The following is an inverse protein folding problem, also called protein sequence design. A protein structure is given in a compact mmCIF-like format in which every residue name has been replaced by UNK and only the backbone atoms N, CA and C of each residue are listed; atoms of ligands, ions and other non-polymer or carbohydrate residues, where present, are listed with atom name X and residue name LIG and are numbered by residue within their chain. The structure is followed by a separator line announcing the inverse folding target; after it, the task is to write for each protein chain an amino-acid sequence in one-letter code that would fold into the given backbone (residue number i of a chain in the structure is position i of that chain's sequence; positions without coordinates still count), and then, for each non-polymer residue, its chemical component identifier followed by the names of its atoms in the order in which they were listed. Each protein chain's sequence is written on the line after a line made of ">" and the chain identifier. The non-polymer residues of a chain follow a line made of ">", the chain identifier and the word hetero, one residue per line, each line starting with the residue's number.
data_IF_997894456373
#
_entry.id   IF_997894456373
#
_cell.length_a   1.000
_cell.length_b   1.000
_cell.length_c   1.000
_cell.angle_alpha   90.00
_cell.angle_beta   90.00
_cell.angle_gamma   90.00
#
_symmetry.space_group_name_H-M   'P 1'
#
loop_
_entity.id
_entity.type
_entity.pdbx_description
1 polymer ?
#
# COMPACT_ATOMS: atom_id res chain seq x y z
N UNK A 1 -13.77 -12.21 -4.23
CA UNK A 1 -13.36 -11.97 -2.73
C UNK A 1 -12.06 -10.97 -2.82
N UNK A 2 -12.62 -10.19 -2.05
CA UNK A 2 -11.32 -8.54 -1.52
C UNK A 2 -10.57 -9.81 0.09
N UNK A 3 -9.30 -8.96 -0.41
CA UNK A 3 -8.41 -9.56 0.60
C UNK A 3 -7.72 -7.93 1.13
N UNK A 4 -7.66 -7.30 2.27
CA UNK A 4 -6.79 -6.37 2.50
C UNK A 4 -5.40 -7.05 3.12
N UNK A 5 -4.60 -5.89 3.23
CA UNK A 5 -3.75 -6.35 4.07
C UNK A 5 -2.75 -4.77 4.46
N UNK A 6 -2.32 -4.41 5.49
CA UNK A 6 -1.43 -3.26 5.61
C UNK A 6 0.47 -4.14 5.45
N UNK A 7 0.38 -2.77 4.71
CA UNK A 7 2.23 -3.04 4.67
C UNK A 7 2.95 -2.49 5.36
N UNK A 8 3.73 -3.16 6.30
CA UNK A 8 4.74 -2.59 7.27
C UNK A 8 6.06 -2.36 6.96
N UNK A 9 7.16 -1.63 7.12
CA UNK A 9 8.23 -1.73 7.19
C UNK A 9 9.10 -2.19 8.37
N UNK A 10 10.04 -2.75 8.20
CA UNK A 10 11.10 -3.32 8.97
C UNK A 10 10.43 -4.22 10.49
N UNK A 11 11.27 -4.34 11.70
CA UNK A 11 10.61 -5.59 12.56
C UNK A 11 9.94 -4.90 13.69
N UNK A 12 9.75 -3.25 13.48
CA UNK A 12 8.94 -2.69 14.63
C UNK A 12 7.36 -2.39 14.08
N UNK A 13 7.14 -3.10 12.83
CA UNK A 13 6.17 -2.87 12.20
C UNK A 13 5.75 -1.82 11.71
N UNK A 14 6.43 -0.21 11.39
CA UNK A 14 5.82 0.50 11.15
C UNK A 14 4.96 0.93 9.78
N UNK A 15 4.00 1.34 9.80
CA UNK A 15 2.78 1.32 8.75
C UNK A 15 3.09 1.74 7.93
N UNK A 16 3.19 1.71 6.55
CA UNK A 16 3.40 2.25 5.48
C UNK A 16 2.13 2.46 3.99
N UNK A 17 1.08 1.31 4.06
CA UNK A 17 0.54 1.80 3.31
C UNK A 17 -0.66 0.31 3.37
N UNK A 18 -1.75 0.40 2.38
CA UNK A 18 -2.16 -0.82 2.46
C UNK A 18 -2.87 -1.74 0.96
N UNK A 19 -2.41 -2.91 0.75
CA UNK A 19 -2.54 -3.66 0.07
C UNK A 19 -3.97 -4.09 -0.39
N UNK A 20 -4.86 -4.20 -1.34
CA UNK A 20 -6.12 -4.95 -1.68
C UNK A 20 -6.07 -5.42 -2.97
N UNK A 21 -6.08 -7.01 -2.63
CA UNK A 21 -6.08 -7.64 -3.45
C UNK A 21 -7.73 -7.96 -4.00
N UNK A 22 -8.40 -8.06 -4.79
CA UNK A 22 -9.51 -8.23 -5.65
C UNK A 22 -9.15 -9.40 -6.61
N UNK A 23 -10.50 -10.81 -6.02
CA UNK A 23 -10.65 -11.79 -7.16
C UNK A 23 -11.82 -11.67 -7.09
N UNK A 24 -12.26 -10.97 -8.97
CA UNK A 24 -13.71 -10.99 -9.42
C UNK A 24 -13.43 -12.09 -10.85
N UNK A 25 -14.06 -13.46 -10.33
CA UNK A 25 -14.11 -14.46 -11.02
C UNK A 25 -12.63 -14.54 -11.71
N UNK A 26 -12.41 -14.18 -13.35
CA UNK A 26 -11.57 -14.51 -13.95
C UNK A 26 -10.21 -12.86 -13.57
N UNK A 27 -10.85 -12.15 -13.34
CA UNK A 27 -10.38 -10.81 -13.12
C UNK A 27 -9.85 -10.88 -11.72
N UNK A 28 -7.98 -10.51 -11.88
CA UNK A 28 -7.54 -10.28 -10.53
C UNK A 28 -6.67 -9.60 -10.45
N UNK A 29 -6.72 -8.31 -9.93
CA UNK A 29 -5.91 -7.10 -9.82
C UNK A 29 -5.77 -6.68 -8.04
N UNK A 30 -4.46 -5.96 -7.85
CA UNK A 30 -3.27 -5.70 -6.99
C UNK A 30 -3.88 -4.59 -7.26
N UNK A 31 -4.06 -3.89 -6.06
CA UNK A 31 -3.77 -1.93 -5.65
C UNK A 31 -3.31 -1.46 -4.50
N UNK A 32 -2.42 -0.18 -4.46
CA UNK A 32 -1.43 -0.01 -3.43
C UNK A 32 -2.19 1.47 -3.13
N UNK A 33 -2.34 1.93 -1.68
CA UNK A 33 -2.14 3.26 -1.27
C UNK A 33 -1.38 3.40 -0.41
N UNK A 34 -0.86 4.57 0.33
CA UNK A 34 0.20 5.07 1.33
C UNK A 34 -0.71 5.43 2.50
N UNK A 35 -0.52 5.02 3.73
CA UNK A 35 -0.99 5.82 4.92
C UNK A 35 -0.92 7.04 4.60
N UNK A 36 -1.72 7.69 5.35
CA UNK A 36 -1.10 9.49 5.39
C UNK A 36 0.29 9.63 6.59
N UNK A 37 0.24 9.06 7.51
CA UNK A 37 1.35 8.77 8.58
C UNK A 37 2.43 8.58 7.98
N UNK A 38 2.84 7.76 7.22
CA UNK A 38 3.98 7.48 6.01
C UNK A 38 4.14 8.41 5.07
N UNK A 39 3.47 9.22 4.54
CA UNK A 39 3.37 10.52 3.59
C UNK A 39 3.93 11.56 4.44
N UNK A 40 3.54 11.79 5.41
CA UNK A 40 4.36 12.87 6.44
C UNK A 40 5.76 12.40 7.03
N UNK A 41 5.95 11.03 6.83
CA UNK A 41 7.07 10.80 8.05
C UNK A 41 8.18 11.74 7.06
N UNK A 42 9.51 11.91 8.22
CA UNK A 42 10.57 12.45 7.19
C UNK A 42 11.85 11.55 7.11
N UNK A 43 11.51 9.89 7.21
CA UNK A 43 12.16 8.98 6.29
C UNK A 43 11.20 8.55 5.27
N UNK A 44 10.42 9.17 4.77
CA UNK A 44 9.34 7.94 3.74
C UNK A 44 10.05 8.33 2.42
N UNK A 45 10.02 6.85 1.47
CA UNK A 45 10.04 6.63 0.37
C UNK A 45 9.19 6.06 -0.26
N UNK A 46 9.20 5.86 -1.39
CA UNK A 46 8.30 5.25 -2.46
C UNK A 46 8.54 3.22 -2.24
N UNK A 47 7.78 2.81 -2.04
CA UNK A 47 8.01 0.87 -1.85
C UNK A 47 8.30 0.68 -3.02
N UNK A 48 7.74 1.38 -4.37
CA UNK A 48 8.32 1.05 -5.89
C UNK A 48 8.66 2.40 -6.66
N UNK A 49 9.39 2.22 -7.23
CA UNK A 49 9.39 3.56 -8.56
C UNK A 49 8.10 3.79 -9.30
N UNK A 50 7.19 2.66 -9.59
CA UNK A 50 5.94 2.76 -10.37
C UNK A 50 4.93 3.39 -9.84
N UNK A 51 4.92 3.43 -8.44
CA UNK A 51 3.97 3.90 -7.19
C UNK A 51 4.33 5.43 -7.00
N UNK A 52 3.25 6.33 -7.31
CA UNK A 52 3.26 7.67 -6.63
C UNK A 52 2.26 8.03 -5.35
N UNK A 53 3.55 8.89 -4.72
CA UNK A 53 3.18 9.19 -3.00
C UNK A 53 2.06 9.35 -2.81
N UNK A 54 0.87 8.81 -2.97
CA UNK A 54 -0.86 9.37 -3.08
C UNK A 54 -1.82 8.48 -2.06
N UNK A 55 -2.35 9.04 -1.64
CA UNK A 55 -3.68 8.09 -0.36
C UNK A 55 -4.39 7.30 -1.48
N UNK A 56 -4.85 7.54 -2.48
CA UNK A 56 -5.63 6.89 -3.17
C UNK A 56 -4.83 5.72 -4.21
N UNK A 57 -5.74 4.38 -4.22
CA UNK A 57 -5.60 3.11 -4.57
C UNK A 57 -4.64 3.55 -6.07
N UNK A 58 -4.03 2.94 -6.20
CA UNK A 58 -3.14 2.90 -7.98
C UNK A 58 -2.87 1.53 -8.04
#
# INVERSE_FOLDING_TARGET
>A
MKTELDVCLGKVGTPVGKLVFVRNGPRMFTQFAYFQSWLEDEEMFNVSPDLTPALTYQ
#
